data_IF_153668909353
#
_entry.id   IF_153668909353
#
_cell.length_a   1.000
_cell.length_b   1.000
_cell.length_c   1.000
_cell.angle_alpha   90.00
_cell.angle_beta   90.00
_cell.angle_gamma   90.00
#
_symmetry.space_group_name_H-M   'P 1'
#
loop_
_entity.id
_entity.type
_entity.pdbx_description
1 polymer ?
#
# COMPACT_ATOMS: atom_id res chain seq x y z
N UNK A 1 19.36 -21.57 17.32
CA UNK A 1 20.24 -20.17 16.57
C UNK A 1 20.12 -19.47 15.27
N UNK A 2 19.05 -18.12 15.43
CA UNK A 2 18.21 -17.60 14.54
C UNK A 2 18.95 -16.89 13.77
N UNK A 3 19.05 -17.20 12.60
CA UNK A 3 20.49 -16.51 11.37
C UNK A 3 19.92 -15.03 11.67
N UNK A 4 20.81 -14.04 11.54
CA UNK A 4 21.28 -12.80 11.82
C UNK A 4 20.83 -12.52 10.34
N UNK A 5 19.62 -11.98 10.12
CA UNK A 5 19.07 -11.91 8.98
C UNK A 5 19.83 -10.13 9.02
N UNK A 6 20.97 -10.09 7.53
CA UNK A 6 21.27 -9.17 7.49
C UNK A 6 20.44 -7.78 6.86
N UNK A 7 20.39 -6.86 7.76
CA UNK A 7 19.54 -5.43 7.52
C UNK A 7 19.50 -5.10 6.12
N UNK A 8 20.87 -5.29 4.72
CA UNK A 8 20.72 -4.66 3.93
C UNK A 8 19.56 -5.67 2.85
N UNK A 9 18.97 -6.62 2.96
CA UNK A 9 18.24 -7.57 2.53
C UNK A 9 16.58 -7.88 3.32
N UNK A 10 16.39 -7.47 4.03
CA UNK A 10 15.48 -7.69 4.60
C UNK A 10 14.19 -7.12 3.59
N UNK A 11 14.49 -5.66 3.70
CA UNK A 11 13.22 -5.13 2.45
C UNK A 11 12.60 -6.13 1.28
N UNK A 12 13.82 -6.92 1.01
CA UNK A 12 13.64 -8.08 0.35
C UNK A 12 12.95 -9.39 0.49
N UNK A 13 12.60 -9.71 1.70
CA UNK A 13 11.88 -10.51 2.34
C UNK A 13 10.30 -9.57 2.72
N UNK A 14 10.12 -9.17 2.56
CA UNK A 14 8.86 -7.97 2.38
C UNK A 14 7.64 -8.64 1.58
N UNK A 15 6.58 -8.88 1.71
CA UNK A 15 5.93 -9.09 0.95
C UNK A 15 5.25 -7.92 0.28
N UNK A 16 5.31 -8.19 -1.11
CA UNK A 16 4.79 -6.32 -1.99
C UNK A 16 3.85 -7.40 -3.14
N UNK A 17 2.26 -6.60 -2.88
CA UNK A 17 1.58 -6.53 -4.38
C UNK A 17 2.22 -6.67 -5.72
N UNK A 18 1.83 -7.66 -6.43
CA UNK A 18 2.10 -8.02 -7.95
C UNK A 18 2.84 -6.65 -8.25
N UNK A 19 2.01 -5.70 -8.55
CA UNK A 19 2.12 -4.08 -9.04
C UNK A 19 3.61 -3.89 -9.07
N UNK A 20 4.02 -3.85 -7.54
CA UNK A 20 5.27 -3.24 -7.11
C UNK A 20 6.61 -4.73 -7.71
N UNK A 21 5.71 -5.85 -8.03
CA UNK A 21 6.88 -6.45 -8.10
C UNK A 21 7.10 -6.61 -10.04
N UNK A 22 6.43 -6.08 -10.34
CA UNK A 22 6.43 -5.95 -12.23
C UNK A 22 7.27 -4.61 -11.98
N UNK A 23 7.43 -3.14 -11.53
CA UNK A 23 7.92 -2.12 -11.24
C UNK A 23 9.20 -2.60 -10.77
N UNK A 24 9.68 -3.42 -10.06
CA UNK A 24 10.86 -3.71 -9.75
C UNK A 24 11.73 -4.41 -10.41
N UNK A 25 10.60 -5.52 -11.45
CA UNK A 25 11.18 -6.44 -12.22
C UNK A 25 11.75 -6.05 -13.68
N UNK A 26 11.48 -4.36 -13.85
CA UNK A 26 11.56 -3.98 -15.21
C UNK A 26 13.26 -3.17 -14.94
N UNK A 27 13.31 -2.81 -13.56
CA UNK A 27 14.50 -1.91 -13.26
C UNK A 27 15.31 -3.48 -13.40
N UNK A 28 14.94 -4.48 -12.54
CA UNK A 28 16.17 -5.59 -12.09
C UNK A 28 16.51 -5.81 -13.70
N UNK A 29 15.82 -5.87 -14.62
CA UNK A 29 16.03 -6.56 -15.94
C UNK A 29 17.05 -5.43 -17.17
N UNK A 30 16.80 -3.93 -16.30
CA UNK A 30 17.26 -3.03 -16.73
C UNK A 30 18.78 -2.91 -16.59
N UNK A 31 18.87 -3.17 -15.01
CA UNK A 31 19.93 -3.45 -14.97
C UNK A 31 21.27 -4.76 -15.36
N UNK A 32 20.29 -5.71 -15.32
CA UNK A 32 21.03 -7.17 -15.66
C UNK A 32 21.36 -7.02 -17.32
N UNK A 33 20.58 -6.44 -18.01
CA UNK A 33 21.33 -6.16 -19.43
C UNK A 33 22.38 -4.99 -19.58
N UNK A 34 22.52 -4.01 -18.48
CA UNK A 34 23.34 -3.35 -18.42
C UNK A 34 23.10 -1.68 -18.87
N UNK A 35 23.57 -0.58 -18.44
CA UNK A 35 23.22 0.50 -19.30
C UNK A 35 24.20 0.94 -19.74
N UNK A 36 23.90 1.33 -21.39
CA UNK A 36 25.04 1.35 -22.27
C UNK A 36 25.23 2.44 -23.05
N UNK A 37 23.85 3.39 -23.18
CA UNK A 37 23.67 4.27 -23.44
C UNK A 37 22.96 5.70 -22.17
N UNK A 38 23.97 7.05 -23.11
CA UNK A 38 23.00 8.18 -22.09
C UNK A 38 21.62 8.62 -21.91
N UNK A 39 21.01 8.22 -22.75
CA UNK A 39 19.18 7.88 -22.62
C UNK A 39 18.69 7.00 -21.31
N UNK A 40 19.66 5.75 -21.45
CA UNK A 40 19.01 4.49 -20.26
C UNK A 40 19.35 5.63 -19.19
N UNK A 41 20.41 5.99 -19.26
CA UNK A 41 21.81 6.40 -18.14
C UNK A 41 20.28 7.67 -17.27
N UNK A 42 19.61 8.59 -18.12
CA UNK A 42 18.63 9.43 -17.82
C UNK A 42 17.48 9.21 -17.15
N UNK A 43 17.06 7.98 -18.01
CA UNK A 43 15.64 7.29 -17.85
C UNK A 43 15.41 6.37 -16.31
N UNK A 44 16.80 5.62 -16.19
CA UNK A 44 17.17 5.13 -14.97
C UNK A 44 16.93 6.06 -13.64
N UNK A 45 18.19 7.42 -13.80
CA UNK A 45 18.06 8.44 -12.57
C UNK A 45 16.34 9.11 -12.72
N UNK A 46 15.86 9.19 -13.43
CA UNK A 46 14.23 9.65 -13.20
C UNK A 46 13.64 8.44 -12.79
N UNK A 47 13.59 7.43 -12.74
CA UNK A 47 13.39 6.24 -12.03
C UNK A 47 13.68 6.46 -10.93
N UNK A 48 14.49 6.58 -10.53
CA UNK A 48 15.19 6.00 -9.42
C UNK A 48 14.72 7.72 -8.27
N UNK A 49 14.56 8.72 -9.02
CA UNK A 49 14.32 10.07 -8.17
C UNK A 49 12.82 9.41 -8.29
N UNK A 50 11.77 9.71 -8.81
CA UNK A 50 10.71 9.13 -8.63
C UNK A 50 10.15 8.33 -7.59
N UNK A 51 10.88 7.27 -8.15
CA UNK A 51 10.83 6.22 -6.71
C UNK A 51 11.50 6.46 -5.32
N UNK A 52 11.96 7.36 -5.00
CA UNK A 52 12.69 7.63 -3.72
C UNK A 52 11.76 9.28 -3.06
N UNK A 53 11.14 9.97 -4.42
CA UNK A 53 9.71 10.90 -3.77
C UNK A 53 8.45 10.29 -3.78
N UNK A 54 8.11 8.97 -4.31
CA UNK A 54 7.33 8.00 -3.99
C UNK A 54 7.10 7.26 -2.51
N UNK A 55 8.11 7.01 -2.00
CA UNK A 55 7.86 6.33 -0.78
C UNK A 55 7.59 7.41 0.17
N UNK A 56 8.01 8.95 0.51
CA UNK A 56 7.25 9.62 1.67
C UNK A 56 5.82 9.95 0.97
N UNK A 57 5.47 10.51 0.21
CA UNK A 57 4.10 10.15 0.07
C UNK A 57 3.07 8.86 0.33
N UNK A 58 3.47 7.51 -0.49
CA UNK A 58 3.23 6.43 0.49
C UNK A 58 3.12 6.13 2.07
N UNK A 59 4.28 7.14 2.53
CA UNK A 59 4.27 6.88 3.88
C UNK A 59 3.72 7.73 4.77
N UNK A 60 2.56 8.74 4.04
CA UNK A 60 1.81 9.71 4.39
C UNK A 60 0.18 9.90 4.18
N UNK A 61 0.43 8.76 2.91
CA UNK A 61 -1.39 8.52 2.12
C UNK A 61 -2.33 8.53 2.89
N UNK A 62 -1.89 7.41 4.28
CA UNK A 62 -2.55 6.42 5.15
C UNK A 62 -2.02 6.14 6.42
N UNK A 63 -2.92 6.48 7.56
CA UNK A 63 -2.26 6.25 8.88
C UNK A 63 -2.04 4.55 9.01
N UNK A 64 -2.41 3.83 7.69
CA UNK A 64 -2.60 2.28 7.72
C UNK A 64 -1.64 2.04 6.69
N UNK A 65 -0.39 2.94 6.29
CA UNK A 65 0.63 2.81 5.42
C UNK A 65 2.21 1.51 5.99
N UNK A 66 1.76 1.42 7.31
CA UNK A 66 2.56 0.78 8.05
C UNK A 66 1.93 0.37 8.84
N UNK A 67 1.94 -1.40 9.34
CA UNK A 67 0.67 -1.24 10.45
C UNK A 67 1.63 -1.98 11.68
N UNK A 68 3.20 -2.65 11.66
CA UNK A 68 3.97 -3.54 12.08
C UNK A 68 4.92 -2.92 12.73
N UNK A 69 5.93 -3.26 13.44
CA UNK A 69 7.27 -2.58 13.62
C UNK A 69 8.04 -3.80 12.73
N UNK A 70 7.59 -4.19 12.34
CA UNK A 70 8.40 -5.36 11.60
C UNK A 70 8.32 -4.46 9.90
N UNK A 71 7.17 -4.13 9.62
CA UNK A 71 7.12 -3.92 8.27
C UNK A 71 7.75 -2.28 8.43
N UNK A 72 7.68 -1.96 9.42
CA UNK A 72 8.83 -0.60 9.94
C UNK A 72 10.15 -0.68 9.28
N UNK A 73 10.36 -1.67 10.59
CA UNK A 73 12.36 -2.03 9.79
C UNK A 73 12.50 -2.71 8.36
N UNK A 74 11.46 -3.06 7.68
CA UNK A 74 11.54 -3.52 6.26
C UNK A 74 11.52 -2.67 5.42
N UNK A 75 11.10 -1.09 5.55
CA UNK A 75 10.94 -0.08 4.80
C UNK A 75 11.90 0.72 5.31
N UNK A 76 12.52 0.82 6.54
CA UNK A 76 13.79 1.73 7.26
C UNK A 76 15.04 0.70 6.47
N UNK A 77 15.27 -0.79 6.40
CA UNK A 77 15.64 -1.21 5.34
C UNK A 77 16.02 -0.59 4.06
N UNK A 78 14.80 -0.18 3.17
CA UNK A 78 15.04 -0.21 1.86
C UNK A 78 15.46 1.44 2.01
N UNK A 79 14.82 2.27 3.29
CA UNK A 79 15.36 3.54 3.08
C UNK A 79 17.11 3.38 2.89
N UNK A 80 17.92 2.72 4.04
CA UNK A 80 19.10 2.84 4.36
C UNK A 80 19.91 1.98 2.80
N UNK A 81 19.02 1.03 1.85
CA UNK A 81 20.03 0.73 0.91
C UNK A 81 19.58 1.60 -0.36
N UNK A 82 18.58 2.69 0.39
CA UNK A 82 18.57 3.53 -0.86
C UNK A 82 19.92 4.71 -0.28
N UNK A 83 20.06 5.08 0.51
CA UNK A 83 21.05 5.73 1.00
C UNK A 83 22.22 5.51 0.20
N UNK A 84 22.62 3.73 0.51
CA UNK A 84 23.61 3.23 -0.16
C UNK A 84 23.92 3.18 -0.99
N UNK A 85 22.77 3.44 -2.09
CA UNK A 85 22.47 3.41 -3.55
C UNK A 85 23.16 4.86 -3.94
N UNK A 86 22.70 6.02 -3.28
CA UNK A 86 23.20 6.59 -3.30
C UNK A 86 24.37 8.06 -3.44
N UNK A 87 25.18 6.88 -2.34
CA UNK A 87 26.61 7.17 -2.04
C UNK A 87 27.19 6.43 -3.70
N UNK A 88 26.82 5.66 -3.47
CA UNK A 88 27.60 5.10 -4.92
C UNK A 88 27.48 5.82 -6.31
N UNK A 89 26.07 6.24 -6.11
CA UNK A 89 25.76 7.64 -7.36
C UNK A 89 26.59 8.62 -6.81
N UNK A 90 26.57 8.85 -6.40
CA UNK A 90 27.66 10.13 -6.10
C UNK A 90 29.29 10.36 -6.42
N UNK A 91 29.37 8.68 -6.28
CA UNK A 91 30.94 8.52 -6.35
C UNK A 91 31.51 8.23 -7.77
N UNK A 92 30.03 7.60 -8.77
CA UNK A 92 29.99 7.73 -9.80
C UNK A 92 29.73 8.90 -10.78
N UNK A 93 29.29 9.95 -10.46
CA UNK A 93 29.12 11.11 -10.63
C UNK A 93 30.25 11.54 -10.50
N UNK A 94 31.57 11.69 -9.48
CA UNK A 94 32.47 12.58 -9.46
C UNK A 94 33.66 11.30 -10.82
N UNK A 95 33.51 9.77 -10.72
CA UNK A 95 34.34 9.46 -11.84
C UNK A 95 33.62 10.39 -12.97
N UNK A 96 32.58 10.33 -13.19
CA UNK A 96 32.02 10.75 -15.04
C UNK A 96 32.50 12.28 -15.10
N UNK A 97 32.38 12.84 -13.70
CA UNK A 97 32.84 14.66 -14.21
C UNK A 97 34.36 14.39 -14.26
N UNK A 98 35.26 13.68 -13.79
CA UNK A 98 36.85 13.67 -13.61
C UNK A 98 36.82 13.71 -15.18
N UNK A 99 35.94 12.41 -15.47
CA UNK A 99 36.29 11.76 -16.95
C UNK A 99 36.13 12.51 -18.39
N UNK A 100 34.74 13.65 -18.25
CA UNK A 100 34.65 14.89 -19.01
C UNK A 100 35.80 15.56 -18.62
N UNK A 101 35.99 16.26 -17.79
CA UNK A 101 37.32 17.00 -17.25
C UNK A 101 38.15 16.53 -18.42
N UNK A 102 38.74 15.46 -18.16
CA UNK A 102 40.19 15.00 -18.81
C UNK A 102 40.06 14.65 -20.46
N UNK A 103 38.80 14.74 -21.11
CA UNK A 103 38.13 14.43 -22.42
C UNK A 103 37.97 16.30 -22.94
N UNK A 104 38.32 17.09 -22.57
CA UNK A 104 37.84 18.40 -22.31
C UNK A 104 36.83 19.10 -22.14
N UNK A 105 35.49 17.82 -22.20
CA UNK A 105 34.56 18.91 -22.09
C UNK A 105 34.19 19.90 -20.53
N UNK A 106 34.70 19.81 -20.00
CA UNK A 106 34.34 20.67 -18.48
C UNK A 106 35.69 21.35 -18.15
N UNK A 107 35.62 22.51 -17.59
CA UNK A 107 36.68 23.53 -16.92
C UNK A 107 36.92 22.34 -15.73
N UNK A 108 38.38 22.59 -15.63
CA UNK A 108 39.18 21.67 -14.49
C UNK A 108 38.98 22.07 -13.12
N UNK A 109 38.56 23.84 -12.85
CA UNK A 109 38.25 24.38 -11.36
C UNK A 109 36.52 24.03 -11.08
N UNK A 110 35.70 24.11 -12.33
CA UNK A 110 34.70 23.47 -11.69
C UNK A 110 34.42 22.06 -11.30
N UNK A 111 34.73 21.36 -12.33
CA UNK A 111 35.42 19.55 -11.55
C UNK A 111 35.54 19.00 -10.46
N UNK A 112 36.65 20.34 -9.89
CA UNK A 112 37.19 19.87 -8.77
C UNK A 112 36.49 20.41 -7.64
N UNK A 113 35.81 21.80 -7.61
CA UNK A 113 34.46 22.17 -6.90
C UNK A 113 33.55 21.17 -6.56
N UNK A 114 32.67 20.53 -7.48
CA UNK A 114 31.66 19.82 -7.91
C UNK A 114 32.64 18.17 -7.26
N UNK A 115 33.29 17.92 -7.36
CA UNK A 115 33.78 16.88 -7.25
C UNK A 115 33.73 16.57 -5.62
N UNK A 116 33.98 18.00 -5.45
CA UNK A 116 34.54 17.73 -3.47
C UNK A 116 33.26 17.66 -2.82
N UNK A 117 31.91 18.43 -3.10
CA UNK A 117 31.09 18.87 -2.98
C UNK A 117 29.96 17.36 -3.02
N UNK A 118 30.72 16.47 -3.74
CA UNK A 118 29.83 15.17 -4.33
C UNK A 118 30.47 14.06 -3.31
N UNK A 119 31.63 14.05 -3.12
CA UNK A 119 32.46 13.27 -2.38
C UNK A 119 32.27 13.45 -0.61
N UNK A 120 32.11 14.94 -0.47
CA UNK A 120 31.58 15.46 1.26
C UNK A 120 30.34 14.88 1.35
N UNK A 121 29.42 14.96 0.33
CA UNK A 121 27.99 14.46 0.80
C UNK A 121 27.98 12.95 0.77
N UNK A 122 28.61 12.44 -0.44
CA UNK A 122 28.77 11.03 0.15
C UNK A 122 29.17 10.34 1.44
N UNK A 123 30.37 11.07 1.66
CA UNK A 123 30.90 10.29 3.13
C UNK A 123 30.08 11.09 4.09
N UNK A 124 29.26 12.12 4.25
CA UNK A 124 28.53 12.22 5.52
C UNK A 124 27.11 11.58 5.68
N UNK A 125 26.41 10.96 4.60
CA UNK A 125 25.72 9.74 4.53
C UNK A 125 26.01 8.33 4.42
N UNK A 126 27.58 8.36 3.74
CA UNK A 126 28.06 7.07 4.25
C UNK A 126 28.40 6.74 5.38
N UNK A 127 28.90 7.67 6.29
CA UNK A 127 29.11 7.85 7.77
C UNK A 127 27.23 7.11 8.27
N UNK A 128 26.62 8.42 8.21
CA UNK A 128 25.31 7.89 8.49
C UNK A 128 24.75 6.42 8.42
N UNK A 129 24.81 5.81 7.53
CA UNK A 129 24.08 4.26 7.23
C UNK A 129 24.93 3.66 7.90
N UNK A 130 26.25 3.74 8.06
CA UNK A 130 27.23 2.85 8.58
C UNK A 130 27.18 2.70 10.39
N UNK A 131 26.82 3.61 10.57
CA UNK A 131 26.43 3.86 12.04
C UNK A 131 25.10 3.58 12.97
N UNK A 132 24.15 3.70 11.93
CA UNK A 132 22.64 3.70 12.27
C UNK A 132 21.66 2.92 11.92
N UNK A 133 22.36 2.02 10.42
CA UNK A 133 21.34 1.35 9.70
C UNK A 133 20.81 0.02 10.04
N UNK A 134 22.10 -0.40 10.93
CA UNK A 134 22.21 -2.42 11.78
C UNK A 134 21.45 -2.02 13.03
N UNK A 135 22.24 -0.93 13.81
CA UNK A 135 20.89 -0.30 14.82
C UNK A 135 19.86 -0.67 15.15
N UNK A 136 19.11 0.42 14.27
CA UNK A 136 18.03 1.01 14.05
C UNK A 136 17.34 -0.26 13.33
N UNK A 137 17.43 -0.82 12.29
CA UNK A 137 16.40 -2.24 11.44
C UNK A 137 16.69 -2.70 13.18
N UNK A 138 17.32 -3.39 13.61
CA UNK A 138 17.58 -4.27 14.77
C UNK A 138 16.73 -4.05 15.91
N UNK A 139 16.92 -2.73 15.88
CA UNK A 139 15.94 -2.36 17.07
C UNK A 139 14.88 -2.66 16.57
N UNK A 140 14.19 -2.03 15.81
CA UNK A 140 12.67 -2.40 15.27
C UNK A 140 11.93 -3.70 14.82
N UNK A 141 13.30 -4.26 14.64
CA UNK A 141 13.04 -5.63 14.94
C UNK A 141 12.67 -6.18 15.67
N UNK A 142 13.28 -5.85 16.93
CA UNK A 142 13.22 -6.17 18.33
C UNK A 142 11.41 -5.91 19.32
N UNK A 143 11.23 -4.78 18.40
CA UNK A 143 9.84 -4.25 19.19
C UNK A 143 8.69 -5.18 19.21
N UNK A 144 8.22 -5.39 20.61
CA UNK A 144 7.18 -5.84 20.50
C UNK A 144 5.69 -5.54 20.26
N UNK A 145 5.10 -6.08 19.25
CA UNK A 145 4.08 -5.21 18.66
C UNK A 145 2.56 -5.71 19.37
N UNK A 146 1.88 -4.62 19.51
CA UNK A 146 1.41 -4.24 20.51
C UNK A 146 -0.34 -4.69 19.24
N UNK A 147 -0.18 -4.76 18.62
CA UNK A 147 -1.31 -5.24 17.53
C UNK A 147 -1.37 -6.43 17.41
N UNK A 148 -2.99 -7.00 17.33
CA UNK A 148 -2.76 -8.19 16.85
C UNK A 148 -2.51 -8.57 15.51
N UNK A 149 -2.12 -10.24 15.43
CA UNK A 149 -2.04 -10.65 14.17
C UNK A 149 -2.71 -10.17 13.12
N UNK A 150 -2.49 -10.28 12.04
CA UNK A 150 -2.74 -9.81 10.68
C UNK A 150 -4.06 -10.93 10.67
N UNK A 151 -4.97 -11.08 10.16
CA UNK A 151 -6.45 -11.89 9.89
C UNK A 151 -5.11 -12.57 8.80
N UNK A 152 -5.25 -14.38 8.71
CA UNK A 152 -4.57 -15.48 8.18
C UNK A 152 -5.09 -15.56 6.20
N UNK A 153 -6.48 -14.85 6.38
CA UNK A 153 -7.15 -14.81 4.82
C UNK A 153 -8.35 -13.86 4.91
N UNK A 154 -9.24 -14.03 4.00
CA UNK A 154 -10.35 -13.05 3.39
C UNK A 154 -11.69 -13.09 4.96
N UNK A 155 -11.91 -14.35 5.03
CA UNK A 155 -12.69 -14.84 5.86
C UNK A 155 -12.59 -14.43 7.63
N UNK A 156 -11.75 -14.79 7.63
CA UNK A 156 -10.83 -13.64 9.04
C UNK A 156 -10.99 -12.43 9.20
N UNK A 157 -10.92 -12.15 7.56
CA UNK A 157 -10.46 -10.24 7.86
C UNK A 157 -12.52 -9.92 7.75
N UNK A 158 -13.48 -11.24 7.47
CA UNK A 158 -14.73 -10.22 7.42
C UNK A 158 -15.41 -10.57 8.89
N UNK A 159 -15.25 -12.14 9.37
CA UNK A 159 -15.33 -12.03 10.76
C UNK A 159 -15.02 -10.81 11.55
N UNK A 160 -13.72 -10.46 11.58
CA UNK A 160 -13.07 -9.24 12.45
C UNK A 160 -13.62 -7.99 12.42
N UNK A 161 -13.63 -7.44 11.02
CA UNK A 161 -14.34 -6.85 10.64
C UNK A 161 -16.26 -6.43 11.53
N UNK A 162 -16.90 -7.57 11.01
CA UNK A 162 -18.29 -8.04 11.63
C UNK A 162 -18.12 -8.11 13.28
N UNK A 163 -17.43 -8.60 13.78
CA UNK A 163 -17.34 -8.61 15.01
C UNK A 163 -16.64 -7.08 16.05
N UNK A 164 -15.96 -5.99 15.17
CA UNK A 164 -15.61 -4.60 15.41
C UNK A 164 -16.72 -4.03 14.75
N UNK A 165 -17.81 -4.10 14.00
CA UNK A 165 -19.10 -3.46 13.71
C UNK A 165 -19.91 -3.77 14.87
N UNK A 166 -20.59 -4.77 15.45
CA UNK A 166 -21.18 -5.07 16.48
C UNK A 166 -22.07 -5.31 16.17
N UNK A 167 -22.95 -4.99 16.99
CA UNK A 167 -24.75 -4.93 16.45
C UNK A 167 -25.20 -4.26 15.25
N UNK A 168 -24.66 -3.62 14.49
CA UNK A 168 -24.76 -3.11 13.26
C UNK A 168 -24.41 -3.90 12.09
N UNK A 169 -24.29 -5.02 12.66
CA UNK A 169 -23.63 -6.22 11.80
C UNK A 169 -23.89 -7.79 11.77
N UNK A 170 -24.01 -8.21 10.73
CA UNK A 170 -24.31 -9.76 10.61
C UNK A 170 -23.59 -10.21 9.69
N UNK A 171 -22.76 -11.64 10.44
CA UNK A 171 -21.49 -12.06 9.08
C UNK A 171 -22.59 -13.63 8.76
N UNK A 172 -22.60 -13.57 6.81
CA UNK A 172 -23.18 -14.34 6.36
C UNK A 172 -22.24 -15.37 6.05
N UNK A 173 -22.02 -16.51 6.54
CA UNK A 173 -21.41 -17.60 6.60
C UNK A 173 -21.68 -18.81 5.58
N UNK A 174 -21.05 -18.76 4.47
CA UNK A 174 -21.61 -19.69 3.91
C UNK A 174 -20.81 -20.95 3.69
N UNK A 175 -19.89 -20.90 5.02
CA UNK A 175 -18.99 -22.45 4.20
C UNK A 175 -20.54 -23.52 5.63
N UNK A 176 -21.43 -23.17 6.03
CA UNK A 176 -22.45 -23.54 6.83
C UNK A 176 -23.57 -24.48 5.81
N UNK A 177 -23.49 -24.09 4.48
CA UNK A 177 -24.02 -24.71 3.04
C UNK A 177 -23.54 -25.89 2.79
N UNK A 178 -24.07 -27.36 2.71
CA UNK A 178 -24.20 -28.18 2.08
C UNK A 178 -23.37 -28.23 0.75
N UNK A 179 -21.84 -27.69 0.36
CA UNK A 179 -21.62 -28.15 -0.85
C UNK A 179 -20.07 -27.07 -0.46
N UNK A 180 -19.43 -26.97 0.72
CA UNK A 180 -18.13 -25.90 0.30
C UNK A 180 -17.34 -26.54 -0.28
N UNK A 181 -17.07 -26.01 -1.58
CA UNK A 181 -15.23 -26.18 -1.77
C UNK A 181 -14.26 -25.38 -1.32
N UNK A 182 -13.28 -25.73 -0.31
CA UNK A 182 -12.20 -25.16 0.17
C UNK A 182 -11.25 -24.47 -1.11
N UNK A 183 -11.17 -22.78 -0.86
CA UNK A 183 -10.53 -21.87 -1.69
C UNK A 183 -9.89 -22.88 -3.17
N UNK A 184 -10.67 -23.07 -4.17
CA UNK A 184 -10.40 -22.81 -5.40
C UNK A 184 -9.62 -21.51 -5.38
N UNK A 185 -8.40 -21.36 -6.40
CA UNK A 185 -7.97 -19.78 -6.56
C UNK A 185 -8.73 -19.12 -7.51
N UNK A 186 -10.15 -19.52 -7.39
CA UNK A 186 -11.00 -19.09 -8.36
C UNK A 186 -11.62 -17.22 -8.38
N UNK A 187 -11.16 -16.24 -7.50
CA UNK A 187 -11.37 -15.16 -7.75
C UNK A 187 -12.25 -14.95 -6.28
N UNK A 188 -13.60 -15.42 -6.65
CA UNK A 188 -14.34 -15.47 -5.96
C UNK A 188 -14.34 -14.69 -4.22
N UNK A 189 -13.35 -15.58 -3.76
CA UNK A 189 -13.08 -15.27 -2.34
C UNK A 189 -13.70 -16.42 -1.64
N UNK A 190 -13.85 -16.08 -0.29
CA UNK A 190 -14.46 -17.11 0.27
C UNK A 190 -15.91 -17.41 0.35
N UNK A 191 -16.83 -16.56 0.01
CA UNK A 191 -17.96 -16.51 -0.20
C UNK A 191 -19.11 -16.02 0.90
N UNK A 192 -18.00 -15.70 2.08
CA UNK A 192 -18.50 -14.51 3.26
C UNK A 192 -18.83 -13.56 2.82
N UNK A 193 -19.89 -13.09 3.01
CA UNK A 193 -20.34 -11.27 3.35
C UNK A 193 -20.55 -10.89 4.61
N UNK A 194 -20.96 -9.51 4.97
CA UNK A 194 -21.47 -8.99 6.37
C UNK A 194 -22.25 -7.76 5.60
N UNK A 195 -23.57 -8.50 6.10
CA UNK A 195 -24.80 -7.78 6.18
C UNK A 195 -24.52 -6.39 7.09
N UNK A 196 -24.79 -5.51 7.32
CA UNK A 196 -24.68 -4.08 7.81
C UNK A 196 -25.90 -3.55 7.97
N UNK A 197 -26.51 -3.19 8.85
CA UNK A 197 -27.94 -2.26 9.26
C UNK A 197 -27.80 -0.86 9.35
N UNK A 198 -27.58 0.11 8.64
CA UNK A 198 -27.12 1.82 9.18
C UNK A 198 -28.42 2.31 8.79
N UNK A 199 -28.89 3.32 9.85
CA UNK A 199 -29.82 4.05 9.46
C UNK A 199 -31.28 3.68 8.54
N UNK A 200 -31.87 2.21 9.08
CA UNK A 200 -32.72 1.72 8.16
C UNK A 200 -32.51 1.42 6.85
N UNK A 201 -30.89 1.33 6.35
CA UNK A 201 -31.09 0.83 5.25
C UNK A 201 -30.24 -0.42 5.41
N UNK A 202 -30.40 -1.74 4.43
CA UNK A 202 -29.33 -2.72 4.34
C UNK A 202 -28.31 -2.53 3.60
N UNK A 203 -26.92 -2.57 4.13
CA UNK A 203 -25.91 -2.80 2.93
C UNK A 203 -25.03 -4.38 3.14
N UNK A 204 -24.34 -4.59 2.19
CA UNK A 204 -23.38 -6.06 1.66
C UNK A 204 -22.16 -5.47 1.54
N UNK A 205 -21.05 -6.13 2.70
CA UNK A 205 -20.00 -5.68 2.68
C UNK A 205 -18.91 -7.02 1.95
N UNK A 206 -18.50 -7.34 1.23
CA UNK A 206 -17.79 -8.30 0.56
C UNK A 206 -16.64 -7.70 0.03
N UNK A 207 -15.62 -9.27 0.35
CA UNK A 207 -14.32 -8.92 -1.05
C UNK A 207 -15.09 -9.89 -2.46
N UNK A 208 -14.72 -9.35 -3.46
CA UNK A 208 -14.86 -9.72 -5.04
C UNK A 208 -13.34 -10.02 -4.75
N UNK A 209 -13.05 -10.23 -6.54
CA UNK A 209 -11.89 -11.09 -7.20
C UNK A 209 -10.37 -9.94 -6.30
N UNK A 210 -10.30 -9.17 -6.49
CA UNK A 210 -9.61 -7.90 -5.77
C UNK A 210 -9.86 -7.10 -5.45
N UNK A 211 -11.18 -6.75 -4.95
CA UNK A 211 -11.06 -5.59 -3.88
C UNK A 211 -12.50 -5.74 -2.75
N UNK A 212 -12.18 -5.16 -1.62
CA UNK A 212 -13.15 -5.12 -0.55
C UNK A 212 -14.60 -3.79 -1.17
N UNK A 213 -15.85 -4.07 -1.26
CA UNK A 213 -16.80 -3.70 -2.06
C UNK A 213 -18.14 -3.74 -0.56
N UNK A 214 -18.99 -2.42 -1.03
CA UNK A 214 -20.34 -1.99 -0.39
C UNK A 214 -21.34 -1.68 -0.94
N UNK A 215 -22.19 -2.44 -0.86
CA UNK A 215 -23.30 -2.34 -1.98
C UNK A 215 -24.32 -2.15 -0.82
N UNK A 216 -25.41 -1.31 -1.60
CA UNK A 216 -26.37 -0.73 -0.96
C UNK A 216 -27.96 -2.51 -1.58
N UNK A 217 -28.09 -3.02 -0.23
CA UNK A 217 -29.68 -3.86 -0.91
C UNK A 217 -30.52 -3.20 -1.89
N UNK A 218 -31.07 -2.17 -1.47
CA UNK A 218 -32.28 -1.85 -2.20
C UNK A 218 -31.73 -1.18 -3.37
N UNK A 219 -30.76 -1.09 -4.37
CA UNK A 219 -30.21 -0.66 -5.42
C UNK A 219 -30.12 -1.65 -6.09
N UNK A 220 -30.30 -3.04 -5.82
CA UNK A 220 -30.18 -4.44 -6.27
C UNK A 220 -31.43 -4.67 -7.39
N UNK A 221 -31.16 -4.76 -8.76
CA UNK A 221 -31.73 -5.08 -9.65
C UNK A 221 -32.11 -6.55 -9.67
N UNK A 222 -33.39 -7.05 -9.64
CA UNK A 222 -33.77 -8.16 -9.69
C UNK A 222 -34.00 -8.96 -11.45
N UNK A 223 -33.12 -10.19 -11.56
CA UNK A 223 -33.11 -10.31 -13.15
C UNK A 223 -34.82 -11.56 -13.42
N UNK A 224 -34.70 -11.81 -14.66
CA UNK A 224 -35.80 -12.77 -14.96
C UNK A 224 -35.08 -14.20 -14.62
N UNK A 225 -33.82 -14.28 -14.36
CA UNK A 225 -33.27 -15.45 -13.82
C UNK A 225 -33.35 -15.27 -12.25
N UNK A 226 -33.43 -14.77 -11.82
CA UNK A 226 -33.72 -14.68 -10.51
C UNK A 226 -32.44 -14.26 -9.58
N UNK A 227 -31.74 -13.58 -10.31
CA UNK A 227 -29.98 -13.05 -10.02
C UNK A 227 -30.82 -11.53 -9.24
N UNK A 228 -30.02 -11.39 -8.75
CA UNK A 228 -29.76 -9.83 -8.40
C UNK A 228 -28.47 -8.91 -8.78
N UNK A 229 -28.60 -7.61 -9.56
CA UNK A 229 -27.46 -6.86 -10.35
C UNK A 229 -27.58 -5.58 -9.83
N UNK A 230 -26.51 -5.27 -8.76
CA UNK A 230 -25.70 -4.33 -8.52
C UNK A 230 -25.47 -2.92 -9.41
N UNK A 231 -26.54 -1.82 -9.76
CA UNK A 231 -25.63 -1.16 -10.88
C UNK A 231 -24.69 -0.15 -10.17
N UNK A 232 -24.53 -0.11 -9.12
CA UNK A 232 -23.06 0.78 -8.63
C UNK A 232 -22.92 -0.06 -6.98
N UNK A 233 -21.52 0.08 -7.18
CA UNK A 233 -20.88 -0.56 -6.00
C UNK A 233 -19.29 0.34 -5.65
N UNK A 234 -19.16 0.43 -4.22
CA UNK A 234 -18.89 1.71 -4.03
C UNK A 234 -17.42 0.51 -3.59
N UNK A 235 -15.84 0.68 -4.39
CA UNK A 235 -14.91 0.01 -3.57
C UNK A 235 -13.96 1.03 -2.61
N UNK A 236 -13.52 -0.11 -1.91
CA UNK A 236 -13.35 0.66 -0.78
C UNK A 236 -11.60 1.05 -1.27
N UNK A 237 -10.42 1.75 -0.69
CA UNK A 237 -9.22 1.73 -0.99
C UNK A 237 -8.29 0.64 -0.51
N UNK A 238 -8.81 0.17 0.60
CA UNK A 238 -7.79 -1.09 0.70
C UNK A 238 -8.16 -1.69 0.05
N UNK A 239 -7.13 -2.80 -0.82
CA UNK A 239 -6.87 -3.95 -1.75
C UNK A 239 -6.78 -4.79 -1.31
N UNK A 240 -5.90 -4.94 -0.28
CA UNK A 240 -5.05 -6.16 0.28
C UNK A 240 -6.49 -7.02 1.25
N UNK A 241 -6.53 -8.39 0.54
CA UNK A 241 -7.22 -9.83 0.64
C UNK A 241 -7.51 -10.05 2.59
N UNK A 242 -6.23 -9.32 3.02
CA UNK A 242 -5.68 -9.12 4.64
C UNK A 242 -5.51 -7.73 4.98
N UNK A 243 -6.21 -6.82 4.62
CA UNK A 243 -6.41 -5.50 4.87
C UNK A 243 -6.92 -6.00 7.01
N UNK A 244 -6.26 -4.61 7.61
CA UNK A 244 -6.60 -4.88 9.05
C UNK A 244 -8.06 -4.29 8.98
N UNK A 245 -8.60 -4.91 9.90
CA UNK A 245 -9.78 -5.38 10.20
C UNK A 245 -10.26 -3.78 10.52
N UNK A 246 -9.62 -2.70 11.48
CA UNK A 246 -9.73 -1.30 11.84
C UNK A 246 -9.41 -0.63 10.84
N UNK A 247 -8.82 -0.86 9.83
CA UNK A 247 -8.75 0.08 8.37
C UNK A 247 -9.98 -0.03 7.44
N UNK A 248 -10.48 -1.42 7.29
CA UNK A 248 -11.64 -0.92 6.96
C UNK A 248 -13.30 -1.39 7.58
N UNK A 249 -13.21 -1.32 9.65
CA UNK A 249 -14.42 -0.84 9.81
C UNK A 249 -14.26 0.88 9.79
N UNK A 250 -13.42 1.32 9.81
CA UNK A 250 -13.34 2.70 9.63
C UNK A 250 -13.63 3.46 8.32
N UNK A 251 -13.26 2.59 7.15
CA UNK A 251 -13.11 2.94 6.09
C UNK A 251 -15.16 3.19 5.49
N UNK A 252 -15.57 2.13 5.93
CA UNK A 252 -16.80 1.63 5.82
C UNK A 252 -17.90 2.89 6.71
N UNK A 253 -17.30 2.87 8.13
CA UNK A 253 -17.90 3.75 9.21
C UNK A 253 -17.81 5.17 8.09
N UNK A 254 -16.91 5.88 7.11
CA UNK A 254 -16.89 6.88 6.53
C UNK A 254 -18.24 6.64 5.82
N UNK A 255 -17.74 5.94 4.78
CA UNK A 255 -18.59 5.72 3.42
C UNK A 255 -20.40 5.57 3.93
N UNK A 256 -20.46 5.05 5.00
CA UNK A 256 -21.84 4.58 5.35
C UNK A 256 -22.31 6.56 5.97
N UNK A 257 -21.78 6.79 6.32
CA UNK A 257 -22.21 8.27 7.40
C UNK A 257 -22.31 9.14 5.98
N UNK A 258 -21.18 9.35 4.96
CA UNK A 258 -21.18 10.50 4.00
C UNK A 258 -22.40 10.08 3.23
N UNK A 259 -22.77 8.86 2.67
CA UNK A 259 -24.48 8.45 2.50
C UNK A 259 -25.73 8.94 3.35
N UNK A 260 -25.45 8.96 4.27
CA UNK A 260 -26.84 9.57 5.26
C UNK A 260 -26.69 11.13 5.17
N UNK A 261 -25.94 11.39 4.73
CA UNK A 261 -25.64 13.32 4.50
C UNK A 261 -26.17 13.35 3.23
N UNK A 262 -25.85 12.92 2.18
CA UNK A 262 -25.71 12.98 0.64
C UNK A 262 -27.90 12.65 0.56
N UNK A 263 -28.16 11.73 1.67
CA UNK A 263 -29.73 11.19 1.54
C UNK A 263 -30.57 13.34 2.49
N UNK A 264 -29.94 13.31 3.55
CA UNK A 264 -30.96 14.63 3.94
C UNK A 264 -30.49 15.84 3.10
N UNK A 265 -29.71 15.89 2.17
CA UNK A 265 -29.21 17.18 0.90
C UNK A 265 -30.51 16.96 0.12
N UNK A 266 -31.14 15.71 -0.28
CA UNK A 266 -32.40 15.82 -1.02
C UNK A 266 -33.75 16.28 -0.56
N UNK A 267 -33.58 17.77 -0.51
CA UNK A 267 -34.82 18.22 0.32
C UNK A 267 -36.08 17.72 -0.41
N UNK A 268 -36.81 16.64 -0.05
CA UNK A 268 -38.45 16.26 -0.14
C UNK A 268 -38.88 17.11 -1.00
N UNK A 269 -39.27 17.40 -2.07
CA UNK A 269 -40.32 18.21 -2.66
C UNK A 269 -41.44 18.54 -2.09
N UNK A 270 -41.91 17.42 -1.65
CA UNK A 270 -43.39 17.21 -0.80
C UNK A 270 -43.26 17.62 0.74
N UNK A 271 -42.36 18.03 1.42
CA UNK A 271 -42.36 18.85 2.71
C UNK A 271 -42.65 20.17 2.66
N UNK A 272 -42.69 20.98 1.58
CA UNK A 272 -43.40 22.08 1.40
C UNK A 272 -44.91 22.39 1.18
N UNK A 273 -45.51 21.85 1.51
CA UNK A 273 -47.10 22.22 1.96
C UNK A 273 -47.78 21.45 2.41
N UNK A 274 -47.40 22.33 3.86
CA UNK A 274 -48.53 21.85 4.88
C UNK A 274 -48.63 23.58 6.30
N UNK A 275 -49.91 24.38 5.87
CA UNK A 275 -50.35 25.12 6.87
C UNK A 275 -50.27 26.51 6.63
N UNK A 276 -50.47 27.27 5.79
CA UNK A 276 -51.34 28.28 6.10
C UNK A 276 -53.22 28.04 5.76
N UNK A 277 -53.44 28.37 6.79
CA UNK A 277 -54.82 29.13 6.70
C UNK A 277 -55.42 29.46 8.10
#
# INVERSE_FOLDING_TARGET
>A
MAESMDWRSLWRTADVEDFAHDLVGELRSAMAHGVVEPDETMGIAAAAAESCAALPMALRGSDWAIRTPWEVAAVASAAFAMAESAVEALRGLTGVLQHMEARGDLASHTVVAASSRLTAAADELSSFVRHDAEQTVAHLIGMPSAVPAPPANVHETLVAVATMLGDLATLNNRENSAGHIPDGDNGFGCGCDVEIEYRGDSWNFARGDSTWSLLREKDGQKQSDGSTVFPTSYELPAASAVADPRQLTEQLLRELADWASEADDDPDPSRGLHLIR
#
